data_IF_311906689111
#
_entry.id   IF_311906689111
#
_cell.length_a   1.000
_cell.length_b   1.000
_cell.length_c   1.000
_cell.angle_alpha   90.00
_cell.angle_beta   90.00
_cell.angle_gamma   90.00
#
_symmetry.space_group_name_H-M   'P 1'
#
loop_
_entity.id
_entity.type
_entity.pdbx_description
1 polymer ?
#
# COMPACT_ATOMS: atom_id res chain seq x y z
N UNK A 1 7.53 24.61 2.73
CA UNK A 1 6.00 23.86 1.75
C UNK A 1 6.76 22.39 1.38
N UNK A 2 5.65 21.83 1.54
CA UNK A 2 5.20 20.48 1.38
C UNK A 2 5.33 20.03 -0.12
N UNK A 3 6.07 19.09 -0.12
CA UNK A 3 5.60 18.48 -1.48
C UNK A 3 4.99 17.31 -1.26
N UNK A 4 3.73 16.90 -2.44
CA UNK A 4 3.02 15.57 -1.98
C UNK A 4 3.43 14.89 -3.13
N UNK A 5 3.85 13.40 -3.44
CA UNK A 5 4.26 12.64 -3.87
C UNK A 5 2.88 11.70 -4.06
N UNK A 6 2.54 11.16 -5.43
CA UNK A 6 1.58 10.37 -5.17
C UNK A 6 2.62 8.81 -6.00
N UNK A 7 2.08 7.52 -4.87
CA UNK A 7 2.38 6.61 -5.13
C UNK A 7 1.31 5.50 -5.05
N UNK A 8 1.23 4.24 -6.03
CA UNK A 8 0.53 3.61 -5.80
C UNK A 8 0.52 2.58 -4.65
N UNK A 9 1.62 2.52 -4.11
CA UNK A 9 1.35 1.83 -3.09
C UNK A 9 2.96 1.24 -2.38
N UNK A 10 3.21 0.30 -1.75
CA UNK A 10 4.49 -0.03 -1.56
C UNK A 10 4.55 -1.42 -2.17
N UNK A 11 6.02 -1.80 -2.87
CA UNK A 11 5.96 -3.04 -2.90
C UNK A 11 6.65 -4.15 -2.37
N UNK A 12 8.15 -4.10 -2.94
CA UNK A 12 9.33 -4.88 -1.91
C UNK A 12 9.33 -4.25 -0.57
N UNK A 13 9.44 -4.64 -0.11
CA UNK A 13 10.20 -4.42 1.54
C UNK A 13 11.50 -5.07 2.03
N UNK A 14 12.68 -4.49 2.02
CA UNK A 14 13.86 -5.44 2.38
C UNK A 14 14.79 -4.95 3.64
N UNK A 15 15.44 -5.83 3.82
CA UNK A 15 16.53 -5.35 5.28
C UNK A 15 17.69 -5.50 4.90
N UNK A 16 18.27 -4.39 5.01
CA UNK A 16 19.86 -4.56 4.62
C UNK A 16 20.73 -3.54 5.13
N UNK A 17 21.69 -3.97 5.53
CA UNK A 17 22.94 -3.01 5.95
C UNK A 17 22.30 -2.34 7.21
N UNK A 18 21.33 -2.85 8.14
CA UNK A 18 20.60 -2.28 8.57
C UNK A 18 19.36 -0.86 8.80
N UNK A 19 19.26 -1.33 7.34
CA UNK A 19 18.29 -0.17 7.31
C UNK A 19 17.32 -0.67 6.73
N UNK A 20 16.24 -0.36 6.61
CA UNK A 20 14.73 -0.59 5.60
C UNK A 20 14.97 -0.33 4.75
N UNK A 21 14.50 -0.97 3.34
CA UNK A 21 14.44 -0.27 2.19
C UNK A 21 13.14 -0.51 1.35
N UNK A 22 12.42 0.15 1.12
CA UNK A 22 10.85 -0.19 0.34
C UNK A 22 10.70 0.46 -1.39
N UNK A 23 10.15 -0.17 -1.70
CA UNK A 23 9.74 0.35 -3.13
C UNK A 23 8.64 0.89 -2.92
N UNK A 24 8.81 2.15 -3.55
CA UNK A 24 7.82 3.00 -3.81
C UNK A 24 7.02 2.93 -4.98
N UNK A 25 6.09 2.54 -5.15
CA UNK A 25 5.77 2.03 -7.16
C UNK A 25 4.38 2.97 -7.55
N UNK A 26 4.76 2.80 -8.85
CA UNK A 26 3.99 3.92 -9.62
C UNK A 26 3.73 3.09 -10.92
N UNK A 27 2.65 3.78 -11.37
CA UNK A 27 2.53 3.63 -13.04
C UNK A 27 2.65 3.80 -14.26
N UNK A 28 3.34 3.11 -15.36
CA UNK A 28 3.95 3.47 -16.32
C UNK A 28 2.81 3.73 -17.32
N UNK A 29 2.52 4.56 -17.92
CA UNK A 29 0.72 4.45 -18.33
C UNK A 29 1.87 4.21 -20.49
N UNK A 30 3.00 4.36 -20.42
CA UNK A 30 3.66 4.26 -21.28
C UNK A 30 3.59 2.40 -21.63
N UNK A 31 3.34 1.65 -20.75
CA UNK A 31 4.17 0.23 -20.68
C UNK A 31 2.69 -0.32 -20.23
N UNK A 32 2.05 -1.02 -20.75
CA UNK A 32 0.91 -1.98 -21.07
C UNK A 32 1.23 -3.32 -20.70
N UNK A 33 0.33 -4.22 -19.88
CA UNK A 33 0.33 -5.28 -20.17
C UNK A 33 -0.68 -6.02 -21.55
N UNK A 34 -0.87 -7.22 -21.45
CA UNK A 34 -1.75 -7.92 -22.30
C UNK A 34 -2.84 -7.45 -22.23
N UNK A 35 -3.63 -6.61 -21.24
CA UNK A 35 -4.66 -6.35 -21.03
C UNK A 35 -4.79 -4.99 -21.20
N UNK A 36 -4.10 -4.37 -21.23
CA UNK A 36 -3.88 -2.40 -22.22
C UNK A 36 -3.92 -1.94 -20.63
N UNK A 37 -3.12 -2.53 -19.44
CA UNK A 37 -3.02 -2.14 -17.98
C UNK A 37 -2.22 -1.56 -17.89
N UNK A 38 -1.46 -0.17 -17.34
CA UNK A 38 -0.70 0.11 -17.15
C UNK A 38 0.21 -0.55 -16.29
N UNK A 39 2.02 -0.50 -16.38
CA UNK A 39 2.48 -1.51 -15.37
C UNK A 39 3.05 -0.85 -14.40
N UNK A 40 3.10 -1.73 -13.18
CA UNK A 40 4.06 -1.32 -11.73
C UNK A 40 4.77 -0.92 -12.02
N UNK A 41 5.66 0.09 -11.64
CA UNK A 41 7.03 -0.13 -11.74
C UNK A 41 7.49 0.66 -10.66
N UNK A 42 8.85 0.87 -10.37
CA UNK A 42 9.58 1.34 -9.00
C UNK A 42 9.67 2.95 -9.09
N UNK A 43 9.46 3.63 -8.82
CA UNK A 43 9.28 4.77 -8.76
C UNK A 43 10.11 5.59 -8.37
N UNK A 44 10.41 4.98 -7.15
CA UNK A 44 11.64 5.91 -6.14
C UNK A 44 11.61 4.63 -4.56
N UNK A 45 13.01 4.86 -3.61
CA UNK A 45 13.07 3.71 -2.84
C UNK A 45 12.85 4.81 -1.41
N UNK A 46 12.11 4.17 -0.72
CA UNK A 46 12.68 4.97 0.89
C UNK A 46 13.56 4.35 1.49
N UNK A 47 14.28 4.87 2.11
CA UNK A 47 14.91 3.98 3.11
C UNK A 47 15.22 4.65 4.86
N UNK A 48 14.93 3.79 5.19
CA UNK A 48 14.37 4.47 6.75
C UNK A 48 15.22 3.02 8.09
N UNK A 49 15.28 4.00 8.97
CA UNK A 49 16.12 3.07 10.12
C UNK A 49 15.49 2.43 10.80
N UNK A 50 15.39 1.03 11.23
CA UNK A 50 14.69 -0.02 11.92
C UNK A 50 13.33 0.90 13.01
N UNK A 51 13.91 1.43 13.68
CA UNK A 51 13.22 2.14 13.93
C UNK A 51 12.11 3.06 13.62
N UNK A 52 12.20 4.04 12.66
CA UNK A 52 11.46 4.46 11.72
C UNK A 52 10.80 3.76 11.21
N UNK A 53 11.00 2.72 10.82
CA UNK A 53 9.99 1.62 10.08
C UNK A 53 9.04 1.07 11.26
N UNK A 54 9.46 1.14 12.54
CA UNK A 54 8.23 0.81 13.72
C UNK A 54 7.60 1.68 13.57
N UNK A 55 8.13 3.15 13.73
CA UNK A 55 7.42 3.92 13.81
C UNK A 55 6.34 4.51 12.80
N UNK A 56 6.45 4.30 11.62
CA UNK A 56 5.66 4.17 10.80
C UNK A 56 4.92 3.23 10.59
N UNK A 57 5.26 2.39 10.76
CA UNK A 57 3.90 0.92 10.68
C UNK A 57 2.89 1.24 12.06
N UNK A 58 3.12 1.81 13.70
CA UNK A 58 2.63 2.21 14.29
C UNK A 58 1.45 3.34 14.30
N UNK A 59 1.91 4.10 12.98
CA UNK A 59 1.07 5.12 12.63
C UNK A 59 0.44 4.82 11.56
N UNK A 60 0.91 3.76 10.41
CA UNK A 60 -0.40 3.38 9.71
C UNK A 60 -1.55 2.81 10.74
N UNK A 61 -1.26 1.69 11.22
CA UNK A 61 -1.78 1.04 11.88
C UNK A 61 -3.08 1.47 12.57
N UNK A 62 -2.56 2.88 13.24
CA UNK A 62 -3.39 3.90 13.91
C UNK A 62 -4.31 4.14 12.47
N UNK A 63 -3.93 4.40 11.73
CA UNK A 63 -4.85 5.30 10.44
C UNK A 63 -5.62 4.37 10.21
N UNK A 64 -5.42 2.98 9.94
CA UNK A 64 -6.61 2.03 9.79
C UNK A 64 -7.74 2.00 10.76
N UNK A 65 -7.00 1.81 11.96
CA UNK A 65 -8.10 2.01 13.17
C UNK A 65 -9.01 2.44 12.67
N UNK A 66 -8.50 3.95 12.42
CA UNK A 66 -9.17 5.21 12.17
C UNK A 66 -10.76 4.83 10.95
N UNK A 67 -9.79 4.61 10.24
CA UNK A 67 -10.78 4.49 8.80
C UNK A 67 -11.86 3.49 9.16
N UNK A 68 -11.50 2.13 9.94
CA UNK A 68 -12.53 1.20 10.52
C UNK A 68 -13.48 2.09 11.63
N UNK A 69 -13.24 2.96 12.04
CA UNK A 69 -13.87 3.64 13.00
C UNK A 69 -15.08 4.65 12.28
N UNK A 70 -14.51 4.95 11.39
CA UNK A 70 -14.96 5.91 10.35
C UNK A 70 -16.05 5.53 9.46
N UNK A 71 -15.70 4.09 9.20
CA UNK A 71 -16.91 3.19 8.41
C UNK A 71 -16.20 3.11 6.75
N UNK A 72 -15.19 3.77 6.54
CA UNK A 72 -14.50 3.76 4.98
C UNK A 72 -13.98 1.98 5.12
N UNK A 73 -13.42 1.48 6.21
CA UNK A 73 -12.63 0.10 5.90
C UNK A 73 -13.50 -0.75 6.62
N UNK A 74 -13.51 -1.91 6.10
CA UNK A 74 -14.30 -3.31 7.30
C UNK A 74 -13.28 -4.18 7.70
N UNK A 75 -13.37 -4.68 8.60
CA UNK A 75 -12.13 -5.87 8.97
C UNK A 75 -13.53 -7.10 8.66
N UNK A 76 -12.10 -8.18 8.18
CA UNK A 76 -13.05 -9.24 7.76
C UNK A 76 -12.22 -10.55 7.95
N UNK A 77 -12.46 -11.73 9.14
CA UNK A 77 -11.87 -12.05 9.44
C UNK A 77 -11.76 -13.67 7.85
N UNK A 78 -10.89 -14.15 6.97
CA UNK A 78 -10.89 -15.15 6.23
C UNK A 78 -9.84 -15.53 7.02
N UNK A 79 -10.11 -17.21 6.85
CA UNK A 79 -8.53 -18.24 6.80
C UNK A 79 -7.76 -18.12 7.74
N UNK A 80 -8.31 -17.20 9.28
CA UNK A 80 -8.16 -17.10 10.37
C UNK A 80 -6.99 -15.65 10.48
N UNK A 81 -7.20 -14.57 9.24
CA UNK A 81 -6.24 -13.38 9.14
C UNK A 81 -7.58 -12.76 9.04
N UNK A 82 -7.48 -11.59 9.78
CA UNK A 82 -8.04 -10.24 9.29
C UNK A 82 -7.47 -10.02 7.74
N UNK A 83 -8.77 -9.35 6.99
CA UNK A 83 -8.45 -8.58 5.96
C UNK A 83 -9.43 -7.57 6.10
N UNK A 84 -8.89 -6.64 5.53
CA UNK A 84 -9.82 -5.12 5.66
C UNK A 84 -10.04 -4.69 3.93
N UNK A 85 -11.03 -4.64 3.73
CA UNK A 85 -11.74 -4.10 2.75
C UNK A 85 -12.49 -2.82 2.30
N UNK A 86 -12.60 -2.17 1.99
CA UNK A 86 -13.37 -0.60 1.75
C UNK A 86 -15.16 -1.24 1.96
N UNK A 87 -15.34 -0.29 2.72
CA UNK A 87 -17.01 -0.57 3.40
C UNK A 87 -17.95 0.29 2.05
N UNK A 88 -17.15 1.01 1.21
CA UNK A 88 -18.03 2.19 0.71
C UNK A 88 -17.99 1.35 -1.27
N UNK A 89 -19.01 0.99 -1.60
CA UNK A 89 -18.79 0.73 -3.33
C UNK A 89 -18.39 0.86 -3.74
N UNK A 90 -18.40 2.33 -4.24
CA UNK A 90 -17.26 2.77 -4.85
C UNK A 90 -16.30 3.45 -4.52
N UNK A 91 -15.59 2.92 -3.47
CA UNK A 91 -14.42 3.03 -3.04
C UNK A 91 -13.07 2.08 -4.21
N UNK A 92 -12.67 2.39 -4.30
CA UNK A 92 -11.05 2.68 -5.39
C UNK A 92 -10.79 0.64 -5.41
N UNK A 93 -10.82 0.06 -6.13
CA UNK A 93 -10.75 -1.58 -6.27
C UNK A 93 -9.61 -2.26 -6.76
N UNK A 94 -8.68 -1.22 -5.71
CA UNK A 94 -7.25 -1.73 -5.54
C UNK A 94 -7.16 -3.07 -5.43
N UNK A 95 -7.86 -3.39 -3.73
CA UNK A 95 -8.23 -4.68 -3.25
C UNK A 95 -8.67 -5.58 -3.86
N UNK A 96 -9.53 -5.23 -4.59
CA UNK A 96 -10.10 -6.57 -5.15
C UNK A 96 -9.80 -6.93 -6.57
N UNK A 97 -8.69 -5.84 -7.25
CA UNK A 97 -7.87 -6.29 -8.28
C UNK A 97 -6.93 -7.74 -7.90
N UNK A 98 -6.41 -7.46 -6.60
CA UNK A 98 -5.08 -8.34 -6.46
C UNK A 98 -5.54 -9.43 -5.91
N UNK A 99 -7.12 -9.33 -5.47
CA UNK A 99 -7.67 -10.44 -5.08
C UNK A 99 -7.55 -11.95 -6.63
N UNK A 100 -7.81 -10.71 -7.34
CA UNK A 100 -8.30 -11.38 -8.58
C UNK A 100 -7.44 -12.92 -9.15
N UNK A 101 -5.88 -12.78 -8.85
CA UNK A 101 -5.50 -13.03 -9.19
C UNK A 101 -4.88 -14.67 -9.17
#
# INVERSE_FOLDING_TARGET
MKKETYIEGIGEIGFHLGMIRMNLMGLDLSQKDEKDNPTPVVQQQAVMSLRGFLVSLAAMENMVDKLVEAGVLKRKEQAGAAVLTPAVPDAPDVVSRTKKK
#
